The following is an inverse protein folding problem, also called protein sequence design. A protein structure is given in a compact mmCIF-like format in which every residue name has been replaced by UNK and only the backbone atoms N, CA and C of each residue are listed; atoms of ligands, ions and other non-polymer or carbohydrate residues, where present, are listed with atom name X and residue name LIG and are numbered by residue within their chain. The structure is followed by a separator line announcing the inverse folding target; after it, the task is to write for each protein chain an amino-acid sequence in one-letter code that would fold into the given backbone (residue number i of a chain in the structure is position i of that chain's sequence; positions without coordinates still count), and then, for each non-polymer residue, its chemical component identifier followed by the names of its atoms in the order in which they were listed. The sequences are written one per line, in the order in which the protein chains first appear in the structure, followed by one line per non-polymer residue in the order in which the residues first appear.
data_IF_759514539455
#
_entry.id   IF_759514539455
#
_cell.length_a   1.000
_cell.length_b   1.000
_cell.length_c   1.000
_cell.angle_alpha   90.00
_cell.angle_beta   90.00
_cell.angle_gamma   90.00
#
_symmetry.space_group_name_H-M   'P 1'
#
loop_
_entity.id
_entity.type
_entity.pdbx_description
1 polymer ?
#
# COMPACT_ATOMS: atom_id res chain seq x y z
N UNK A 1 11.96 22.24 -7.89
CA UNK A 1 11.90 23.32 -7.54
C UNK A 1 11.75 24.41 -6.00
N UNK A 2 10.97 24.23 -5.34
CA UNK A 2 11.03 24.22 -4.20
C UNK A 2 12.05 24.58 -3.41
N UNK A 3 13.24 23.48 -3.04
CA UNK A 3 14.06 23.97 -2.90
C UNK A 3 15.31 24.76 -3.44
N UNK A 4 15.24 24.79 -4.81
CA UNK A 4 15.92 26.13 -5.44
C UNK A 4 15.35 27.29 -5.08
N UNK A 5 14.30 27.80 -4.34
CA UNK A 5 13.35 28.99 -4.02
C UNK A 5 14.19 29.23 -2.26
N UNK A 6 14.96 28.55 -1.78
CA UNK A 6 15.35 28.30 -0.13
C UNK A 6 16.93 28.71 -0.90
N UNK A 7 17.41 27.82 -1.71
CA UNK A 7 19.20 28.16 -2.28
C UNK A 7 18.99 28.53 -3.86
N UNK A 8 18.85 29.82 -3.88
CA UNK A 8 19.20 30.51 -5.13
C UNK A 8 20.64 29.92 -6.45
N UNK A 9 21.64 30.57 -5.42
CA UNK A 9 22.45 30.35 -5.85
C UNK A 9 23.32 28.78 -5.83
N UNK A 10 22.58 27.74 -5.41
CA UNK A 10 23.01 26.41 -5.34
C UNK A 10 22.52 25.39 -6.36
N UNK A 11 23.75 24.81 -7.31
CA UNK A 11 23.28 23.82 -7.77
C UNK A 11 22.99 22.33 -7.64
N UNK A 12 24.10 22.09 -6.63
CA UNK A 12 24.44 20.72 -6.01
C UNK A 12 23.04 20.02 -4.81
N UNK A 13 22.91 21.24 -3.65
CA UNK A 13 21.66 20.48 -2.92
C UNK A 13 20.45 21.18 -3.33
N UNK A 14 19.59 21.82 -3.92
CA UNK A 14 18.48 20.97 -4.57
C UNK A 14 17.93 20.09 -5.36
N UNK A 15 19.28 19.64 -6.09
CA UNK A 15 18.99 18.33 -7.04
C UNK A 15 18.99 16.97 -6.30
N UNK A 16 19.94 17.14 -5.19
CA UNK A 16 19.89 16.21 -3.97
C UNK A 16 18.82 16.07 -3.27
N UNK A 17 18.05 17.33 -2.89
CA UNK A 17 16.83 17.09 -1.96
C UNK A 17 15.98 16.30 -2.99
N UNK A 18 15.98 16.91 -4.65
CA UNK A 18 14.95 16.09 -5.60
C UNK A 18 15.32 14.90 -5.54
N UNK A 19 16.84 14.26 -5.45
CA UNK A 19 17.45 13.07 -5.72
C UNK A 19 16.77 12.28 -4.27
N UNK A 20 16.65 12.44 -3.39
CA UNK A 20 16.61 11.69 -1.73
C UNK A 20 14.80 11.47 -2.04
N UNK A 21 14.29 12.18 -2.50
CA UNK A 21 12.45 12.00 -2.76
C UNK A 21 12.46 10.90 -4.39
N UNK A 22 13.22 11.24 -5.65
CA UNK A 22 12.75 10.98 -6.81
C UNK A 22 12.94 9.14 -6.51
N UNK A 23 14.23 9.08 -5.69
CA UNK A 23 14.73 7.53 -5.46
C UNK A 23 14.88 7.01 -4.17
N UNK A 24 13.50 7.31 -3.88
CA UNK A 24 13.25 6.91 -2.54
C UNK A 24 12.34 5.48 -2.59
N UNK A 25 12.87 4.22 -2.14
CA UNK A 25 12.16 3.16 -2.73
C UNK A 25 10.62 2.63 -2.69
N UNK A 26 10.27 3.30 -0.73
CA UNK A 26 8.72 2.98 -0.75
C UNK A 26 7.72 3.97 -1.83
N UNK A 27 8.17 5.76 -1.99
CA UNK A 27 7.93 6.34 -2.71
C UNK A 27 7.76 6.41 -4.18
N UNK A 28 9.01 5.30 -5.00
CA UNK A 28 8.76 4.56 -6.20
C UNK A 28 7.46 3.72 -6.46
N UNK A 29 7.89 2.49 -5.44
CA UNK A 29 6.84 1.47 -5.03
C UNK A 29 5.35 1.81 -5.15
N UNK A 30 4.77 2.71 -4.32
CA UNK A 30 3.83 3.87 -4.07
C UNK A 30 3.04 4.44 -5.25
N UNK A 31 4.09 4.56 -6.22
CA UNK A 31 3.94 5.29 -7.68
C UNK A 31 3.36 4.56 -8.69
N UNK A 32 3.87 2.86 -8.54
CA UNK A 32 3.45 2.10 -9.07
C UNK A 32 2.16 1.58 -8.90
N UNK A 33 1.51 2.09 -8.20
CA UNK A 33 0.54 1.56 -7.07
C UNK A 33 -0.63 2.36 -7.62
N UNK A 34 -2.26 1.66 -7.55
CA UNK A 34 -3.03 2.93 -8.22
C UNK A 34 -3.32 3.91 -6.83
N UNK A 35 -2.71 4.63 -5.86
CA UNK A 35 -2.79 4.79 -4.30
C UNK A 35 -3.61 6.80 -5.16
N UNK A 36 -3.75 7.64 -3.77
CA UNK A 36 -4.24 8.84 -3.40
C UNK A 36 -2.20 9.41 -3.14
N UNK A 37 -1.81 8.67 -2.65
CA UNK A 37 -0.41 9.12 -1.94
C UNK A 37 0.65 9.83 -3.13
N UNK A 38 0.35 8.98 -4.40
CA UNK A 38 1.85 9.93 -5.39
C UNK A 38 0.99 11.55 -5.51
N UNK A 39 -0.23 11.09 -5.77
CA UNK A 39 -0.98 12.83 -6.44
C UNK A 39 -0.64 13.60 -4.97
N UNK A 40 -1.12 13.13 -3.87
CA UNK A 40 -0.78 14.42 -3.05
C UNK A 40 0.32 14.57 -2.73
N UNK A 41 1.35 14.09 -2.60
CA UNK A 41 2.78 14.11 -2.40
C UNK A 41 3.45 15.04 -3.47
N UNK A 42 3.06 15.16 -4.90
CA UNK A 42 3.40 15.99 -5.55
C UNK A 42 2.48 17.75 -5.78
N UNK A 43 1.14 17.20 -4.77
CA UNK A 43 0.37 18.54 -4.90
C UNK A 43 0.77 19.56 -3.53
N UNK A 44 1.14 18.57 -2.52
CA UNK A 44 2.18 19.02 -1.74
C UNK A 44 3.47 19.81 -1.53
N UNK A 45 4.10 18.84 -2.63
CA UNK A 45 5.39 19.79 -3.27
C UNK A 45 5.53 21.05 -3.74
N UNK A 46 4.46 20.90 -4.68
CA UNK A 46 3.73 22.25 -5.64
C UNK A 46 3.24 23.42 -4.52
N UNK A 47 2.63 22.97 -3.48
CA UNK A 47 1.60 23.67 -2.54
C UNK A 47 3.09 24.62 -1.93
N UNK A 48 4.53 23.57 -1.56
CA UNK A 48 5.60 24.27 -1.02
C UNK A 48 6.27 25.32 -1.72
N UNK A 49 6.23 24.97 -2.78
CA UNK A 49 7.02 25.98 -3.79
C UNK A 49 6.39 26.80 -3.92
N UNK A 50 4.85 26.83 -4.36
CA UNK A 50 4.46 28.11 -4.63
C UNK A 50 4.20 29.09 -3.59
N UNK A 51 3.97 28.47 -2.06
CA UNK A 51 4.22 29.01 -0.59
C UNK A 51 5.54 29.83 -0.49
N UNK A 52 6.18 29.10 -0.57
CA UNK A 52 7.56 29.59 -0.80
C UNK A 52 7.96 31.01 -2.24
N UNK A 53 7.37 30.80 -3.07
CA UNK A 53 7.65 31.83 -4.19
C UNK A 53 6.81 33.33 -3.47
N UNK A 54 5.58 32.53 -3.07
CA UNK A 54 4.80 34.22 -1.96
C UNK A 54 5.61 34.67 -1.09
N UNK A 55 5.88 33.62 -0.06
CA UNK A 55 6.43 34.46 1.02
C UNK A 55 8.07 34.98 0.18
N UNK A 56 8.61 34.76 -0.59
CA UNK A 56 9.57 35.55 -1.05
C UNK A 56 9.44 37.47 -2.22
N UNK A 57 8.00 36.61 -2.35
CA UNK A 57 8.37 37.99 -3.39
C UNK A 57 7.93 39.50 -2.65
N UNK A 58 8.84 40.58 -3.54
CA UNK A 58 9.11 41.55 -2.94
C UNK A 58 8.06 42.49 -3.21
N UNK A 59 6.75 41.90 -3.84
CA UNK A 59 5.69 42.81 -4.46
C UNK A 59 4.32 41.85 -3.66
N UNK A 60 3.28 42.77 -3.39
CA UNK A 60 2.02 42.15 -3.51
C UNK A 60 1.71 40.97 -4.08
N UNK A 61 0.88 40.14 -3.61
CA UNK A 61 0.96 38.83 -4.52
C UNK A 61 -0.24 39.09 -5.31
N UNK A 62 -0.17 39.43 -6.47
CA UNK A 62 -1.50 39.05 -7.37
C UNK A 62 -2.08 38.21 -7.31
N UNK A 63 -3.98 38.92 -7.37
CA UNK A 63 -4.46 37.53 -7.65
C UNK A 63 -4.67 36.21 -8.06
N UNK A 64 -4.28 36.48 -9.07
CA UNK A 64 -3.98 35.18 -10.07
C UNK A 64 -3.11 33.79 -8.85
N UNK A 65 -1.78 34.47 -8.46
CA UNK A 65 -1.43 33.65 -7.19
C UNK A 65 -1.95 33.18 -6.44
N UNK A 66 -2.99 33.50 -5.34
CA UNK A 66 -3.67 33.61 -4.29
C UNK A 66 -4.46 32.52 -5.04
N UNK A 67 -5.24 32.91 -5.84
CA UNK A 67 -6.25 31.52 -7.09
C UNK A 67 -5.57 30.39 -6.82
N UNK A 68 -4.23 30.17 -7.72
CA UNK A 68 -3.60 29.48 -8.40
C UNK A 68 -2.93 28.23 -7.08
N UNK A 69 -2.72 28.68 -5.35
CA UNK A 69 -2.93 28.27 -4.57
C UNK A 69 -3.86 27.58 -3.81
N UNK A 70 -5.00 27.99 -3.75
CA UNK A 70 -6.47 27.17 -3.63
C UNK A 70 -6.73 26.50 -4.48
N UNK A 71 -6.46 26.88 -5.86
CA UNK A 71 -6.80 25.26 -6.68
C UNK A 71 -5.92 24.29 -6.30
N UNK A 72 -4.88 24.48 -6.47
CA UNK A 72 -3.71 23.45 -5.99
C UNK A 72 -4.02 23.02 -4.56
N UNK A 73 -4.59 23.70 -3.68
CA UNK A 73 -5.38 22.94 -2.20
C UNK A 73 -6.17 22.13 -2.39
N UNK A 74 -7.19 23.01 -3.15
CA UNK A 74 -8.92 22.27 -3.49
C UNK A 74 -8.46 20.99 -4.17
N UNK A 75 -7.45 20.65 -4.84
CA UNK A 75 -7.10 19.45 -5.31
C UNK A 75 -6.01 18.86 -4.52
N UNK A 76 -5.63 19.27 -3.68
CA UNK A 76 -5.03 18.05 -2.43
C UNK A 76 -6.31 17.55 -1.51
N UNK A 77 -6.94 18.60 -1.46
CA UNK A 77 -7.95 18.15 -0.33
C UNK A 77 -8.85 16.99 -1.28
N UNK A 78 -9.14 17.13 -2.67
CA UNK A 78 -9.93 16.24 -3.15
C UNK A 78 -9.45 15.00 -2.80
N UNK A 79 -7.89 15.16 -2.95
CA UNK A 79 -7.21 14.28 -3.45
C UNK A 79 -7.22 13.19 -1.82
N UNK A 80 -6.84 14.10 -0.49
CA UNK A 80 -6.80 13.13 0.04
C UNK A 80 -7.24 14.42 1.61
N UNK A 81 -8.07 13.78 2.63
CA UNK A 81 -8.23 14.80 3.95
C UNK A 81 -6.78 15.39 4.80
N UNK A 82 -5.81 14.62 4.42
CA UNK A 82 -4.94 14.83 5.17
C UNK A 82 -3.93 15.88 4.29
N UNK A 83 -4.65 16.35 3.32
CA UNK A 83 -3.99 17.44 2.99
C UNK A 83 -4.28 18.71 3.44
N UNK A 84 -5.32 18.88 4.94
CA UNK A 84 -5.79 19.69 5.49
C UNK A 84 -4.27 20.20 6.27
N UNK A 85 -3.57 19.69 6.43
CA UNK A 85 -2.08 19.78 7.26
C UNK A 85 -1.44 21.14 6.34
N UNK A 86 -1.82 21.65 4.98
CA UNK A 86 -1.28 23.02 4.13
C UNK A 86 -1.89 23.79 4.53
N UNK A 87 -3.07 23.66 5.42
CA UNK A 87 -3.68 25.14 5.54
C UNK A 87 -2.54 26.09 6.29
N UNK A 88 -1.87 25.78 7.41
CA UNK A 88 -0.98 26.66 8.35
C UNK A 88 0.29 27.02 7.53
N UNK A 89 0.70 26.13 6.45
CA UNK A 89 1.80 26.51 5.43
C UNK A 89 0.91 27.73 4.36
N UNK A 90 -0.34 27.72 3.72
CA UNK A 90 -0.72 28.89 2.91
C UNK A 90 -1.42 29.96 3.86
N UNK A 91 -1.68 29.69 5.28
CA UNK A 91 -1.57 31.10 6.23
C UNK A 91 -0.09 31.74 6.31
N UNK A 92 0.67 31.13 6.18
CA UNK A 92 2.23 31.74 6.59
C UNK A 92 2.28 32.43 5.65
N UNK A 93 2.44 31.90 4.58
CA UNK A 93 2.59 32.54 2.95
C UNK A 93 2.02 33.47 2.45
N UNK A 94 0.79 33.42 2.76
CA UNK A 94 -0.29 35.01 3.02
C UNK A 94 -0.11 35.83 3.53
N UNK A 95 0.12 35.51 4.98
CA UNK A 95 0.67 36.67 5.80
C UNK A 95 2.15 37.72 5.14
N UNK A 96 3.21 36.58 4.74
CA UNK A 96 4.27 36.88 4.35
C UNK A 96 4.14 37.65 2.86
N UNK A 97 3.14 37.66 1.84
CA UNK A 97 2.99 38.12 0.56
C UNK A 97 2.26 39.29 0.98
N UNK A 98 1.83 39.58 2.23
CA UNK A 98 0.92 41.06 2.62
C UNK A 98 1.57 41.76 3.40
N UNK A 99 2.80 41.26 3.58
CA UNK A 99 3.82 42.20 4.59
C UNK A 99 3.20 42.48 5.95
N UNK A 100 2.34 41.36 6.51
CA UNK A 100 2.01 41.64 7.93
C UNK A 100 0.82 42.29 8.13
N UNK A 101 0.03 43.21 7.13
CA UNK A 101 -1.24 43.90 6.88
C UNK A 101 -2.60 42.72 7.09
N UNK A 102 -3.04 43.14 7.97
CA UNK A 102 -4.68 42.69 8.35
C UNK A 102 -5.87 42.24 7.16
N UNK A 103 -5.81 43.28 7.05
CA UNK A 103 -6.94 43.46 6.12
C UNK A 103 -6.23 43.18 4.92
N UNK A 104 -5.13 43.07 4.55
CA UNK A 104 -4.98 42.00 2.88
C UNK A 104 -4.61 40.69 2.97
N UNK A 105 -4.51 40.46 4.69
CA UNK A 105 -4.05 39.17 4.87
C UNK A 105 -5.35 38.25 4.93
N UNK A 106 -6.67 38.81 5.53
CA UNK A 106 -7.97 38.53 5.23
C UNK A 106 -8.47 38.37 3.97
N UNK A 107 -8.50 38.99 3.14
CA UNK A 107 -8.89 39.03 1.85
C UNK A 107 -8.21 38.11 1.05
N UNK A 108 -6.50 38.29 1.26
CA UNK A 108 -5.73 37.01 0.58
C UNK A 108 -6.07 35.48 0.83
N UNK A 109 -6.54 35.43 2.27
CA UNK A 109 -6.78 34.22 3.20
C UNK A 109 -8.49 34.19 2.25
N UNK A 110 -9.53 34.69 2.21
CA UNK A 110 -10.93 34.24 1.93
C UNK A 110 -10.62 34.25 0.46
N UNK A 111 -9.51 34.74 -0.49
CA UNK A 111 -9.14 34.34 -2.11
C UNK A 111 -8.71 32.91 -2.27
N UNK A 112 -8.00 32.68 -1.46
CA UNK A 112 -7.17 31.29 -1.76
C UNK A 112 -8.56 30.25 -1.50
N UNK A 113 -9.23 31.00 -0.09
CA UNK A 113 -9.88 29.41 0.44
C UNK A 113 -11.22 29.56 -0.38
N UNK A 114 -11.97 30.64 -0.87
CA UNK A 114 -13.00 30.33 -1.84
C UNK A 114 -12.02 29.73 -3.11
N UNK A 115 -11.06 29.44 -3.57
CA UNK A 115 -10.81 28.76 -4.70
C UNK A 115 -10.51 27.32 -4.47
N UNK A 116 -10.75 27.54 -3.38
CA UNK A 116 -10.06 25.62 -2.72
C UNK A 116 -11.34 25.34 -2.50
N UNK A 117 -12.61 26.15 -1.35
CA UNK A 117 -13.90 25.52 -2.11
C UNK A 117 -14.26 25.39 -2.77
N UNK A 118 -14.19 26.08 -4.15
CA UNK A 118 -14.77 25.55 -5.48
C UNK A 118 -14.48 24.34 -5.89
N UNK A 119 -13.57 23.92 -5.58
CA UNK A 119 -12.58 22.87 -5.84
C UNK A 119 -12.85 21.55 -5.06
N UNK A 120 -13.00 21.53 -3.81
CA UNK A 120 -13.42 20.97 -2.89
C UNK A 120 -14.43 20.80 -1.88
N UNK A 121 -15.26 21.88 -1.96
CA UNK A 121 -16.10 22.15 -1.04
C UNK A 121 -16.98 21.27 -1.03
N UNK A 122 -17.85 20.63 -2.27
CA UNK A 122 -18.65 19.93 -2.80
C UNK A 122 -18.72 18.41 -2.31
N UNK A 123 -16.93 18.29 -2.08
CA UNK A 123 -16.98 16.86 -1.39
C UNK A 123 -17.41 16.56 -0.07
N UNK A 124 -16.58 17.52 0.36
CA UNK A 124 -17.13 18.27 2.20
C UNK A 124 -19.13 17.94 2.99
N UNK A 125 -19.26 18.76 1.50
CA UNK A 125 -20.98 19.34 1.83
C UNK A 125 -21.61 17.68 1.43
N UNK A 126 -21.06 17.20 0.45
CA UNK A 126 -21.75 15.51 0.10
C UNK A 126 -21.33 14.25 1.45
N UNK A 127 -20.56 14.55 1.98
CA UNK A 127 -20.21 13.84 3.06
C UNK A 127 -21.07 14.24 4.46
N UNK A 128 -21.03 15.73 4.96
CA UNK A 128 -21.93 16.14 6.05
C UNK A 128 -23.81 15.59 5.64
N UNK A 129 -23.77 15.36 4.27
CA UNK A 129 -25.43 14.88 3.84
C UNK A 129 -25.36 13.60 4.43
N UNK A 130 -24.60 12.48 3.66
CA UNK A 130 -24.54 11.51 3.59
C UNK A 130 -24.51 11.00 5.10
N UNK A 131 -23.14 11.45 5.56
CA UNK A 131 -23.16 10.73 7.00
C UNK A 131 -22.99 11.41 8.36
N UNK A 132 -23.40 12.53 8.07
CA UNK A 132 -23.58 13.55 9.54
C UNK A 132 -22.44 14.08 9.78
N UNK A 133 -21.26 13.72 9.29
CA UNK A 133 -20.24 14.29 9.35
C UNK A 133 -19.04 14.76 8.50
N UNK A 134 -18.50 15.91 8.50
CA UNK A 134 -17.63 16.62 7.24
C UNK A 134 -16.77 15.68 6.86
N UNK A 135 -15.88 15.43 7.85
CA UNK A 135 -14.36 14.49 7.63
C UNK A 135 -14.96 13.03 7.46
N UNK A 136 -16.06 12.25 7.93
CA UNK A 136 -16.42 10.78 7.57
C UNK A 136 -15.91 9.86 9.01
N UNK A 137 -14.93 10.91 9.84
CA UNK A 137 -13.95 10.38 11.11
C UNK A 137 -14.76 9.18 11.68
N UNK A 138 -15.99 9.39 12.06
CA UNK A 138 -16.70 8.25 12.76
C UNK A 138 -17.11 6.96 11.65
N UNK A 139 -17.36 7.14 10.75
CA UNK A 139 -17.69 6.07 9.57
C UNK A 139 -16.29 5.11 9.49
N UNK A 140 -15.49 6.47 9.74
CA UNK A 140 -13.75 5.41 9.10
C UNK A 140 -13.31 5.03 10.74
N UNK A 141 -13.10 5.49 11.43
CA UNK A 141 -13.27 4.76 13.30
C UNK A 141 -13.50 3.56 13.54
N UNK A 142 -15.02 3.08 12.99
CA UNK A 142 -15.85 2.30 12.98
C UNK A 142 -15.02 0.89 11.74
N UNK A 143 -14.67 1.16 10.62
CA UNK A 143 -14.14 0.31 10.21
C UNK A 143 -12.63 0.24 10.26
N UNK A 144 -11.79 0.84 10.69
CA UNK A 144 -10.54 0.43 10.82
C UNK A 144 -9.81 0.98 11.99
N UNK A 145 -10.67 1.43 13.14
CA UNK A 145 -9.57 1.38 14.69
C UNK A 145 -9.36 0.25 14.74
N UNK A 146 -7.77 0.11 15.43
CA UNK A 146 -7.25 -0.82 15.27
C UNK A 146 -7.29 -0.83 16.78
N UNK A 147 -6.28 -2.16 18.07
CA UNK A 147 -5.64 -1.72 19.24
C UNK A 147 -5.15 -0.49 19.36
N UNK A 148 -5.61 0.21 20.94
CA UNK A 148 -5.39 1.79 20.88
C UNK A 148 -3.40 1.48 21.07
N UNK A 149 -3.22 2.50 20.62
CA UNK A 149 -1.84 2.59 20.89
C UNK A 149 -1.24 2.84 22.91
N UNK A 150 -0.38 2.30 23.06
CA UNK A 150 0.35 2.35 24.56
C UNK A 150 1.31 3.72 24.32
N UNK A 151 0.68 4.77 24.79
CA UNK A 151 1.25 6.28 24.56
C UNK A 151 2.20 6.30 26.07
N UNK A 152 2.08 5.42 26.73
CA UNK A 152 3.08 5.56 28.41
C UNK A 152 4.10 4.25 28.29
N UNK A 153 4.30 3.55 27.16
CA UNK A 153 5.26 2.53 26.74
C UNK A 153 6.09 3.15 26.09
N UNK A 154 7.15 3.15 26.51
CA UNK A 154 8.69 3.31 25.72
C UNK A 154 8.85 2.13 24.26
N UNK A 155 8.51 0.90 24.74
CA UNK A 155 8.94 -0.45 23.65
C UNK A 155 7.91 0.28 22.63
N UNK A 156 6.68 0.21 22.75
CA UNK A 156 5.67 0.82 21.97
C UNK A 156 6.23 2.42 21.12
N UNK A 157 6.61 3.08 21.65
CA UNK A 157 7.21 4.16 20.49
C UNK A 157 8.63 3.42 20.66
N UNK A 158 9.61 2.93 20.38
CA UNK A 158 10.66 2.22 19.57
C UNK A 158 10.03 1.21 18.44
N UNK A 159 8.78 0.56 18.52
CA UNK A 159 8.50 -0.36 17.41
C UNK A 159 7.67 0.76 16.46
N UNK A 160 6.73 1.62 16.43
CA UNK A 160 6.40 2.43 16.25
C UNK A 160 7.12 3.02 15.56
N UNK A 161 8.23 3.85 16.20
CA UNK A 161 9.25 4.68 15.09
C UNK A 161 10.22 3.67 14.20
N UNK A 162 10.85 2.28 14.59
CA UNK A 162 11.30 1.80 13.61
C UNK A 162 10.48 1.13 12.54
N UNK A 163 8.91 0.73 12.70
CA UNK A 163 8.05 0.76 11.69
C UNK A 163 8.03 1.77 10.28
N UNK A 164 7.93 2.80 11.54
CA UNK A 164 7.66 4.15 10.43
C UNK A 164 8.91 4.67 9.63
N UNK A 165 10.11 4.07 9.82
CA UNK A 165 11.14 4.53 9.60
C UNK A 165 11.44 3.33 8.57
N UNK A 166 11.75 2.10 9.10
CA UNK A 166 11.79 1.05 7.85
C UNK A 166 10.70 0.91 6.70
N UNK A 167 9.30 2.04 7.24
CA UNK A 167 8.61 2.07 5.97
C UNK A 167 8.50 2.76 5.09
N UNK A 168 9.02 4.01 5.76
CA UNK A 168 9.11 5.28 5.47
C UNK A 168 10.13 5.05 3.44
N UNK A 169 11.53 3.70 3.92
CA UNK A 169 12.18 2.80 3.14
C UNK A 169 12.18 2.08 2.34
N UNK A 170 11.74 1.55 2.82
CA UNK A 170 11.54 0.15 2.01
C UNK A 170 11.31 -1.32 2.82
N UNK A 171 9.70 -0.82 3.20
CA UNK A 171 9.01 -1.98 3.82
C UNK A 171 7.26 -2.00 2.49
N UNK A 172 7.37 -2.71 2.10
CA UNK A 172 6.24 -3.13 1.00
C UNK A 172 5.13 -4.12 1.29
N UNK A 173 4.22 -3.99 0.36
CA UNK A 173 3.07 -4.86 0.33
C UNK A 173 2.21 -4.26 1.76
N UNK A 174 1.86 -3.66 1.98
CA UNK A 174 1.28 -3.43 2.83
C UNK A 174 2.11 -3.48 4.35
N UNK A 175 2.90 -3.69 4.95
CA UNK A 175 3.77 -3.61 5.70
C UNK A 175 4.60 -5.05 5.44
N UNK A 176 4.20 -5.70 5.10
CA UNK A 176 4.89 -7.73 5.09
C UNK A 176 5.94 -7.75 4.59
N UNK A 177 5.89 -7.07 3.31
CA UNK A 177 7.32 -7.69 2.43
C UNK A 177 8.40 -6.67 3.57
N UNK A 178 9.67 -7.18 4.16
CA UNK A 178 10.58 -6.56 4.80
C UNK A 178 11.58 -6.39 3.74
N UNK A 179 12.48 -5.70 3.24
CA UNK A 179 14.30 -5.33 3.38
C UNK A 179 15.29 -6.27 4.11
N UNK A 180 15.65 -6.73 3.45
CA UNK A 180 17.53 -6.96 4.60
C UNK A 180 17.78 -5.87 4.84
N UNK A 181 18.33 -6.38 6.23
CA UNK A 181 18.62 -4.87 7.22
C UNK A 181 19.52 -4.35 6.84
N UNK A 182 20.71 -5.25 5.89
CA UNK A 182 21.99 -4.30 4.98
C UNK A 182 21.01 -3.15 4.01
N UNK A 183 20.33 -3.52 3.70
CA UNK A 183 19.83 -2.94 2.59
C UNK A 183 18.84 -0.93 3.09
N UNK A 184 19.05 -1.04 4.35
CA UNK A 184 18.52 0.13 5.29
C UNK A 184 19.95 0.68 5.82
N UNK A 185 20.92 0.55 5.33
CA UNK A 185 21.91 0.88 5.79
C UNK A 185 21.93 2.17 5.76
N UNK A 186 22.43 2.52 4.45
CA UNK A 186 22.87 3.71 3.75
C UNK A 186 21.66 4.62 4.05
N UNK A 187 19.98 4.60 4.18
CA UNK A 187 19.48 5.84 4.72
C UNK A 187 19.55 5.70 6.25
N UNK A 188 20.44 5.07 7.42
CA UNK A 188 20.52 5.40 8.62
C UNK A 188 21.59 6.21 8.31
N UNK A 189 22.89 5.66 8.11
CA UNK A 189 23.94 6.61 7.49
C UNK A 189 23.37 7.74 6.57
N UNK A 190 22.51 7.92 6.06
CA UNK A 190 22.01 9.15 5.60
C UNK A 190 21.44 10.17 6.90
N UNK A 191 20.71 9.90 7.52
CA UNK A 191 20.02 10.39 8.51
C UNK A 191 21.19 10.67 10.09
N UNK A 192 21.62 9.92 9.95
CA UNK A 192 22.43 10.41 10.80
C UNK A 192 23.89 11.29 10.79
N UNK A 193 24.31 10.87 9.35
CA UNK A 193 25.08 12.42 8.60
C UNK A 193 24.37 13.64 8.75
N UNK A 194 23.15 13.88 8.00
CA UNK A 194 22.04 14.73 8.16
C UNK A 194 21.77 15.51 9.54
N UNK A 195 21.75 14.89 10.45
CA UNK A 195 21.70 15.10 11.46
C UNK A 195 23.04 15.50 12.34
N UNK A 196 24.38 14.71 12.64
CA UNK A 196 25.19 15.52 12.55
C UNK A 196 25.50 16.92 11.94
N UNK A 197 25.51 17.13 10.53
CA UNK A 197 25.30 18.44 9.83
C UNK A 197 25.02 19.59 10.59
N UNK A 198 23.55 19.32 10.86
CA UNK A 198 22.64 20.24 11.53
C UNK A 198 23.12 20.14 13.46
N UNK A 199 23.81 19.52 13.55
CA UNK A 199 24.29 19.69 14.90
C UNK A 199 25.46 20.33 15.13
N UNK A 200 26.08 20.41 14.07
CA UNK A 200 27.27 21.13 13.70
C UNK A 200 27.40 22.18 12.93
N UNK A 201 26.14 22.76 12.19
CA UNK A 201 25.51 24.13 12.26
C UNK A 201 24.89 25.08 12.71
N UNK A 202 25.84 26.38 12.36
CA UNK A 202 25.66 27.16 13.54
C UNK A 202 24.08 27.27 13.77
N UNK A 203 23.89 27.77 15.40
CA UNK A 203 22.51 27.64 16.00
C UNK A 203 21.58 28.06 15.55
N UNK A 204 21.35 29.50 14.86
CA UNK A 204 20.94 29.98 14.25
C UNK A 204 19.53 29.53 13.12
N UNK A 205 18.80 28.65 13.50
CA UNK A 205 17.98 28.20 12.83
C UNK A 205 17.44 29.34 11.52
N UNK A 206 17.55 28.79 10.04
CA UNK A 206 17.59 29.90 9.16
C UNK A 206 15.58 30.62 9.48
N UNK A 207 15.78 31.74 10.12
CA UNK A 207 14.96 32.87 10.00
C UNK A 207 14.48 32.90 8.17
N UNK A 208 13.12 32.88 8.43
CA UNK A 208 12.53 33.79 6.91
C UNK A 208 11.90 32.14 6.24
N UNK A 209 12.29 32.16 5.29
CA UNK A 209 11.24 31.08 4.30
C UNK A 209 11.71 29.43 4.51
N UNK A 210 12.37 29.09 5.49
CA UNK A 210 12.44 27.88 5.54
C UNK A 210 11.74 27.57 7.04
N UNK A 211 10.87 28.53 7.45
CA UNK A 211 9.61 28.34 8.22
C UNK A 211 8.21 27.60 7.69
N UNK A 212 8.36 27.58 6.02
CA UNK A 212 7.35 26.87 5.55
C UNK A 212 7.96 25.31 5.41
N UNK A 213 8.53 24.80 5.08
CA UNK A 213 9.71 23.41 5.44
C UNK A 213 8.79 23.11 6.47
N UNK A 214 9.59 23.67 7.50
CA UNK A 214 9.32 23.57 9.08
C UNK A 214 8.08 23.34 8.84
N UNK A 215 6.76 24.08 9.14
CA UNK A 215 5.43 24.13 8.96
C UNK A 215 5.04 22.97 8.39
N UNK A 216 5.42 22.39 6.84
CA UNK A 216 5.22 21.13 6.37
C UNK A 216 5.45 19.90 7.53
N UNK A 217 6.36 19.64 7.87
CA UNK A 217 7.11 18.57 8.43
C UNK A 217 6.68 18.56 9.80
N UNK A 218 6.23 19.74 10.61
CA UNK A 218 5.73 19.72 11.82
C UNK A 218 3.91 19.10 12.22
N UNK A 219 3.53 19.51 10.88
CA UNK A 219 2.10 19.46 10.45
C UNK A 219 2.24 17.93 10.32
N UNK A 220 3.18 17.52 9.18
CA UNK A 220 3.08 15.72 9.01
C UNK A 220 3.12 14.78 10.33
N UNK A 221 3.71 15.29 11.00
CA UNK A 221 4.30 14.61 12.44
C UNK A 221 2.66 14.98 13.14
N UNK A 222 2.33 16.25 13.43
CA UNK A 222 1.19 15.93 14.16
C UNK A 222 -0.12 15.21 13.93
N UNK A 223 -0.16 15.45 12.04
CA UNK A 223 -0.76 14.58 11.34
C UNK A 223 -1.29 13.08 11.70
N UNK A 224 0.44 12.19 11.78
CA UNK A 224 0.69 10.87 12.29
C UNK A 224 0.52 10.63 13.37
N UNK A 225 1.09 12.07 14.12
CA UNK A 225 0.25 11.32 15.81
C UNK A 225 -1.67 11.72 16.06
N UNK A 226 -2.00 11.77 15.28
CA UNK A 226 -3.20 12.24 15.84
C UNK A 226 -4.00 10.73 15.07
N UNK A 227 -3.27 10.73 13.55
CA UNK A 227 -3.58 9.01 13.40
C UNK A 227 -3.42 7.93 13.96
N UNK A 228 -2.51 8.10 14.79
CA UNK A 228 -1.90 7.23 15.78
C UNK A 228 -3.48 7.19 16.65
N UNK A 229 -3.46 7.96 17.35
CA UNK A 229 -4.27 8.17 18.25
C UNK A 229 -5.60 8.11 17.70
N UNK A 230 -6.28 7.65 16.66
CA UNK A 230 -7.22 7.47 15.99
C UNK A 230 -7.23 5.78 15.96
N UNK A 231 -6.37 5.31 14.95
CA UNK A 231 -6.33 4.64 14.43
C UNK A 231 -5.06 2.89 15.16
N UNK A 232 -4.26 3.56 16.06
CA UNK A 232 -3.73 2.61 16.48
C UNK A 232 -2.18 2.44 15.96
N UNK A 233 -2.00 1.05 15.83
CA UNK A 233 -0.70 1.14 15.27
C UNK A 233 -0.59 0.87 13.70
N UNK A 234 -1.51 1.01 12.87
CA UNK A 234 -1.95 0.83 11.66
C UNK A 234 -1.46 2.42 11.19
N UNK A 235 -1.28 2.80 11.81
CA UNK A 235 -1.04 4.19 11.70
C UNK A 235 0.96 4.52 12.01
N UNK A 236 1.58 3.84 11.93
CA UNK A 236 3.27 3.67 12.51
C UNK A 236 3.09 3.17 10.34
N UNK A 237 3.24 4.18 9.60
CA UNK A 237 3.33 3.48 8.24
C UNK A 237 4.08 5.27 7.64
N UNK A 238 5.28 5.16 7.01
CA UNK A 238 6.26 6.09 6.37
C UNK A 238 5.16 6.92 5.55
N UNK A 239 4.83 6.21 4.40
CA UNK A 239 3.56 6.74 3.62
C UNK A 239 2.72 8.05 4.12
N UNK A 240 2.65 7.62 5.73
CA UNK A 240 1.81 8.63 6.09
C UNK A 240 2.38 10.28 5.97
N UNK A 241 3.88 9.94 6.08
CA UNK A 241 4.99 11.29 5.80
C UNK A 241 5.32 11.94 4.36
N UNK A 242 4.37 11.09 3.09
CA UNK A 242 4.71 11.46 1.93
C UNK A 242 4.34 12.71 1.87
N UNK A 243 3.11 13.47 2.31
CA UNK A 243 2.39 14.94 2.22
C UNK A 243 3.84 16.08 1.91
N UNK A 244 4.18 15.66 3.34
CA UNK A 244 5.87 16.42 3.60
C UNK A 244 7.26 16.37 2.99
N UNK A 245 6.72 14.95 2.04
CA UNK A 245 8.79 14.08 1.53
C UNK A 245 9.10 15.29 1.00
N UNK A 246 8.91 15.90 0.23
CA UNK A 246 9.53 17.50 -0.48
C UNK A 246 10.22 18.40 0.71
N UNK A 247 9.85 18.00 1.62
CA UNK A 247 10.33 19.33 2.99
C UNK A 247 11.06 18.48 3.89
N UNK A 248 11.17 16.84 3.73
CA UNK A 248 12.15 15.91 4.25
C UNK A 248 13.28 16.02 3.71
N UNK A 249 13.35 16.08 2.38
CA UNK A 249 14.27 15.81 1.31
C UNK A 249 14.85 17.15 1.50
N UNK A 250 14.61 18.44 1.92
CA UNK A 250 14.95 19.79 1.72
C UNK A 250 15.61 19.62 3.01
N UNK A 251 15.33 18.81 4.29
CA UNK A 251 15.83 18.84 5.68
C UNK A 251 17.10 18.09 5.49
N UNK A 252 16.96 16.88 4.92
CA UNK A 252 17.95 16.08 5.06
C UNK A 252 19.02 16.43 3.98
N UNK A 253 18.86 17.44 2.69
CA UNK A 253 19.97 17.85 1.79
C UNK A 253 20.85 19.08 2.00
N UNK A 254 19.98 20.10 3.31
CA UNK A 254 20.53 20.77 4.50
C UNK A 254 21.48 20.14 5.15
N UNK A 255 21.05 19.25 5.83
CA UNK A 255 22.11 18.20 6.76
C UNK A 255 23.15 17.82 6.24
N UNK A 256 23.13 16.93 5.46
CA UNK A 256 24.21 16.44 4.39
C UNK A 256 25.25 17.45 3.87
N UNK A 257 24.67 18.71 3.47
CA UNK A 257 25.49 19.78 2.86
C UNK A 257 26.54 20.66 3.87
N UNK A 258 26.08 20.34 5.37
CA UNK A 258 26.45 20.84 6.26
C UNK A 258 27.82 20.28 6.93
N UNK A 259 27.82 19.16 6.37
CA UNK A 259 29.20 18.36 7.06
C UNK A 259 30.47 18.72 5.68
N UNK A 260 30.19 19.61 4.61
CA UNK A 260 31.20 19.87 3.87
C UNK A 260 32.14 18.54 3.51
N UNK A 261 31.50 17.69 2.82
CA UNK A 261 32.09 16.61 1.39
C UNK A 261 31.67 16.54 0.63
N UNK A 262 32.41 17.10 -0.71
CA UNK A 262 31.68 17.10 -1.39
C UNK A 262 31.33 15.45 -2.33
N UNK A 263 31.87 14.58 -1.40
CA UNK A 263 31.28 13.17 -2.02
C UNK A 263 30.03 13.22 -1.95
N UNK A 264 29.69 13.61 -0.87
CA UNK A 264 28.28 12.97 -0.16
C UNK A 264 27.48 13.32 -1.18
N UNK A 265 26.75 14.32 -1.59
CA UNK A 265 25.83 14.66 -2.40
C UNK A 265 25.65 13.55 -3.43
N UNK A 266 27.00 13.14 -4.17
CA UNK A 266 27.12 12.39 -5.38
C UNK A 266 26.34 10.89 -4.48
N UNK A 267 27.14 10.46 -3.50
CA UNK A 267 26.86 9.18 -2.98
C UNK A 267 25.45 8.83 -2.77
N UNK A 268 24.67 10.40 -2.19
CA UNK A 268 23.31 10.28 -1.64
C UNK A 268 22.53 10.28 -3.08
N UNK A 269 22.80 10.76 -4.04
CA UNK A 269 21.89 10.57 -5.41
C UNK A 269 22.34 9.28 -5.84
N UNK A 270 23.46 8.50 -5.82
CA UNK A 270 23.25 7.49 -6.78
C UNK A 270 23.15 6.13 -6.22
N UNK A 271 23.53 6.55 -4.74
CA UNK A 271 23.37 4.89 -4.22
C UNK A 271 21.72 4.73 -3.74
N UNK A 272 21.20 5.53 -3.37
CA UNK A 272 19.55 5.46 -3.41
C UNK A 272 18.97 4.94 -4.62
N UNK A 273 19.27 5.47 -5.77
CA UNK A 273 18.90 5.08 -7.41
C UNK A 273 19.13 3.19 -7.27
N UNK A 274 20.50 3.03 -7.05
CA UNK A 274 20.72 1.94 -7.41
C UNK A 274 20.00 0.66 -6.18
N UNK A 275 19.75 1.03 -5.10
CA UNK A 275 18.83 -0.10 -3.98
C UNK A 275 17.64 0.19 -4.93
N UNK A 276 16.83 1.28 -4.72
CA UNK A 276 15.91 1.51 -5.96
C UNK A 276 15.26 0.61 -6.81
N UNK A 277 16.17 0.62 -7.77
CA UNK A 277 16.49 0.13 -8.92
C UNK A 277 16.65 -1.69 -9.09
N UNK A 278 17.29 -2.19 -7.52
CA UNK A 278 17.15 -3.51 -7.12
C UNK A 278 16.43 -4.07 -6.46
N UNK A 279 15.37 -3.16 -5.71
CA UNK A 279 14.17 -3.90 -4.78
C UNK A 279 13.24 -4.42 -5.69
N UNK A 280 12.79 -4.17 -6.64
CA UNK A 280 11.73 -5.05 -7.18
C UNK A 280 12.64 -6.25 -7.32
N UNK A 281 13.55 -6.49 -8.07
CA UNK A 281 14.33 -7.95 -8.38
C UNK A 281 14.87 -8.91 -6.99
N UNK A 282 15.24 -8.11 -5.95
CA UNK A 282 15.80 -8.36 -4.71
C UNK A 282 14.78 -8.71 -3.57
N UNK A 283 13.78 -7.98 -3.70
CA UNK A 283 12.78 -7.88 -2.56
C UNK A 283 11.50 -8.67 -3.11
N UNK A 284 10.57 -7.55 -4.04
CA UNK A 284 9.59 -7.67 -4.14
C UNK A 284 9.62 -9.15 -5.32
N UNK A 285 9.60 -9.07 -5.97
CA UNK A 285 9.62 -10.38 -7.00
C UNK A 285 9.49 -11.34 -6.08
N UNK A 286 11.04 -11.69 -6.02
CA UNK A 286 10.95 -13.16 -4.95
C UNK A 286 9.70 -13.58 -3.63
N UNK A 287 9.29 -12.28 -3.51
CA UNK A 287 8.19 -12.75 -2.30
C UNK A 287 6.96 -13.23 -3.16
N UNK A 288 6.91 -13.18 -4.05
CA UNK A 288 5.56 -13.61 -5.30
C UNK A 288 6.07 -14.10 -5.84
N UNK A 289 6.33 -15.53 -5.36
CA UNK A 289 6.36 -17.04 -5.82
C UNK A 289 5.48 -17.81 -6.63
N UNK A 290 4.72 -17.23 -6.29
CA UNK A 290 3.19 -17.54 -7.13
C UNK A 290 3.49 -16.64 -7.98
N UNK A 291 2.60 -17.04 -9.45
CA UNK A 291 2.60 -16.33 -10.91
C UNK A 291 1.38 -17.80 -11.38
N UNK A 292 0.58 -16.63 -11.56
CA UNK A 292 -0.54 -17.43 -12.32
C UNK A 292 -0.29 -18.05 -13.94
N UNK A 293 -0.82 -18.98 -14.30
CA UNK A 293 0.08 -19.88 -15.12
C UNK A 293 -0.30 -18.78 -16.53
N UNK A 294 0.40 -18.97 -17.52
CA UNK A 294 -0.11 -18.53 -18.88
C UNK A 294 -1.07 -20.08 -18.68
N UNK A 295 -2.49 -19.45 -20.04
CA UNK A 295 -3.26 -20.33 -20.14
C UNK A 295 -2.85 -21.29 -21.21
N UNK A 296 -1.96 -21.30 -21.73
CA UNK A 296 -1.64 -22.16 -22.46
C UNK A 296 -0.94 -23.39 -21.84
N UNK A 297 0.30 -22.57 -20.90
CA UNK A 297 0.59 -23.77 -20.01
C UNK A 297 -0.33 -24.71 -19.08
N UNK A 298 -1.47 -23.82 -18.33
CA UNK A 298 -2.38 -24.45 -17.90
C UNK A 298 -3.24 -25.11 -18.36
N UNK A 299 -3.78 -25.19 -19.63
CA UNK A 299 -4.37 -25.93 -20.34
C UNK A 299 -3.53 -27.21 -20.76
N UNK A 300 -2.06 -27.41 -20.51
CA UNK A 300 -1.48 -28.32 -21.46
C UNK A 300 -1.11 -29.25 -19.87
N UNK A 301 -1.65 -28.73 -18.63
CA UNK A 301 -0.89 -29.02 -17.69
C UNK A 301 -2.14 -29.85 -16.81
N UNK A 302 -3.92 -29.94 -17.58
CA UNK A 302 -4.63 -29.99 -16.76
C UNK A 302 -4.76 -31.49 -16.24
N UNK A 303 -4.09 -32.72 -17.03
CA UNK A 303 -4.79 -34.09 -16.91
C UNK A 303 -5.85 -34.43 -17.13
N UNK A 304 -6.83 -34.55 -15.80
CA UNK A 304 -8.40 -35.09 -16.34
C UNK A 304 -8.89 -33.42 -16.77
N UNK A 305 -9.45 -33.05 -17.74
CA UNK A 305 -10.34 -32.31 -17.91
C UNK A 305 -11.38 -31.83 -17.09
N UNK A 306 -11.93 -31.00 -16.46
CA UNK A 306 -13.29 -30.87 -15.84
C UNK A 306 -13.83 -29.65 -15.59
N UNK A 307 -14.56 -29.11 -16.69
CA UNK A 307 -14.87 -27.60 -16.38
C UNK A 307 -16.48 -27.19 -15.56
N UNK A 308 -16.22 -27.09 -14.63
CA UNK A 308 -17.28 -26.72 -13.76
C UNK A 308 -17.26 -25.43 -12.83
N UNK A 309 -18.27 -24.38 -12.70
CA UNK A 309 -18.09 -23.34 -12.16
C UNK A 309 -18.50 -23.10 -10.72
N UNK A 310 -17.61 -22.63 -10.08
CA UNK A 310 -18.02 -22.45 -8.42
C UNK A 310 -18.57 -20.83 -8.51
N UNK A 311 -19.51 -20.66 -8.09
CA UNK A 311 -20.18 -19.02 -8.06
C UNK A 311 -21.47 -19.17 -7.60
N UNK A 312 -21.87 -18.19 -6.51
CA UNK A 312 -22.85 -17.39 -6.71
C UNK A 312 -23.58 -17.69 -8.21
N UNK A 313 -25.56 -17.33 -7.30
CA UNK A 313 -26.24 -17.52 -8.96
C UNK A 313 -26.07 -16.67 -9.69
N UNK A 314 -25.88 -15.41 -9.65
CA UNK A 314 -25.58 -14.09 -10.53
C UNK A 314 -24.21 -13.88 -10.68
N UNK A 315 -23.17 -14.43 -9.88
CA UNK A 315 -21.76 -14.14 -10.14
C UNK A 315 -21.07 -15.21 -11.58
N UNK A 316 -19.79 -14.94 -11.91
CA UNK A 316 -19.26 -15.41 -12.63
C UNK A 316 -18.33 -16.73 -12.03
N UNK A 317 -17.59 -16.07 -10.73
CA UNK A 317 -17.16 -17.05 -10.02
C UNK A 317 -15.70 -17.33 -10.10
N UNK A 318 -15.17 -18.64 -10.10
CA UNK A 318 -14.19 -19.41 -10.24
C UNK A 318 -14.38 -21.03 -11.17
N UNK A 319 -13.86 -21.31 -12.06
CA UNK A 319 -13.63 -22.77 -12.87
C UNK A 319 -12.76 -23.23 -12.63
N UNK A 320 -13.23 -24.65 -11.97
CA UNK A 320 -12.12 -25.59 -11.59
C UNK A 320 -12.14 -26.42 -13.36
N UNK A 321 -10.70 -26.17 -14.05
CA UNK A 321 -10.73 -26.69 -15.33
C UNK A 321 -10.13 -28.24 -15.56
N UNK A 322 -9.32 -28.51 -14.55
CA UNK A 322 -8.70 -29.68 -14.69
C UNK A 322 -8.63 -30.20 -13.64
N UNK A 323 -8.13 -31.59 -13.03
CA UNK A 323 -7.35 -32.28 -11.69
C UNK A 323 -6.63 -33.50 -12.50
N UNK A 324 -5.26 -33.77 -11.37
CA UNK A 324 -4.54 -34.87 -12.14
C UNK A 324 -3.87 -35.53 -10.61
N UNK A 325 -3.47 -36.79 -10.54
CA UNK A 325 -2.80 -37.13 -9.48
C UNK A 325 -1.59 -37.59 -10.52
N UNK A 326 -0.60 -36.28 -9.19
CA UNK A 326 0.87 -36.17 -9.60
C UNK A 326 1.70 -37.67 -9.21
N UNK A 327 1.05 -38.51 -8.96
CA UNK A 327 1.69 -40.27 -8.32
C UNK A 327 0.89 -40.92 -8.35
N UNK A 328 0.90 -42.18 -8.64
CA UNK A 328 0.16 -43.51 -8.75
C UNK A 328 -0.37 -43.37 -6.68
N UNK A 329 -1.83 -43.77 -6.70
CA UNK A 329 -2.35 -43.70 -5.17
C UNK A 329 -1.78 -44.96 -4.62
N UNK A 330 -1.13 -44.94 -3.40
CA UNK A 330 -0.75 -46.11 -2.55
C UNK A 330 -1.58 -46.09 -1.32
N UNK A 331 -1.74 -47.31 -0.82
CA UNK A 331 -2.05 -47.05 0.63
C UNK A 331 -0.92 -47.19 1.34
N UNK A 332 -1.52 -45.94 2.57
CA UNK A 332 0.45 -45.22 3.80
C UNK A 332 0.89 -44.09 3.13
N UNK A 333 0.64 -43.77 2.29
CA UNK A 333 1.36 -42.61 1.12
C UNK A 333 0.51 -40.98 1.24
N UNK A 334 1.26 -40.40 0.81
CA UNK A 334 0.10 -39.02 0.55
C UNK A 334 0.04 -39.53 -0.51
N UNK A 335 -1.44 -39.23 -0.90
CA UNK A 335 -2.23 -39.26 -2.26
C UNK A 335 -1.98 -37.26 -2.96
N UNK A 336 -0.86 -36.82 -3.92
CA UNK A 336 -0.77 -35.77 -4.59
C UNK A 336 -1.83 -35.24 -5.12
N UNK A 337 -2.63 -34.59 -5.14
CA UNK A 337 -3.83 -34.05 -6.09
C UNK A 337 -3.22 -32.88 -6.10
N UNK A 338 -3.06 -32.29 -7.71
CA UNK A 338 -3.33 -31.11 -8.43
C UNK A 338 -4.64 -30.64 -9.45
N UNK A 339 -5.10 -29.58 -8.37
CA UNK A 339 -6.15 -29.07 -8.68
C UNK A 339 -5.74 -27.57 -9.98
N UNK A 340 -6.29 -27.80 -11.03
CA UNK A 340 -6.41 -26.41 -11.79
C UNK A 340 -7.03 -25.20 -12.00
N UNK A 341 -7.21 -24.41 -11.97
CA UNK A 341 -8.39 -23.44 -11.43
C UNK A 341 -7.66 -22.16 -12.47
N UNK A 342 -9.65 -21.52 -13.07
CA UNK A 342 -9.56 -20.25 -13.94
C UNK A 342 -10.14 -19.59 -13.04
N UNK A 343 -9.94 -18.36 -12.82
CA UNK A 343 -10.30 -16.97 -12.37
C UNK A 343 -11.09 -16.33 -13.08
N UNK A 344 -12.86 -16.11 -12.93
CA UNK A 344 -13.83 -15.85 -14.08
C UNK A 344 -13.59 -13.91 -13.30
N UNK A 345 -13.85 -14.20 -12.38
CA UNK A 345 -13.65 -12.70 -11.52
C UNK A 345 -12.95 -12.62 -10.30
N UNK A 346 -12.87 -11.33 -9.57
CA UNK A 346 -12.34 -11.17 -8.31
C UNK A 346 -13.17 -11.58 -7.24
N UNK A 347 -12.78 -12.82 -6.80
CA UNK A 347 -13.38 -13.85 -5.28
C UNK A 347 -13.00 -13.01 -4.06
N UNK A 348 -13.59 -12.22 -3.63
CA UNK A 348 -13.40 -11.24 -2.18
C UNK A 348 -13.00 -12.03 -1.20
N UNK A 349 -13.97 -13.12 -0.50
CA UNK A 349 -13.63 -14.10 -0.01
C UNK A 349 -12.82 -15.00 0.17
N UNK A 350 -12.27 -15.33 1.66
CA UNK A 350 -11.41 -16.76 1.92
C UNK A 350 -11.80 -17.75 1.46
N UNK A 351 -12.55 -18.31 0.54
CA UNK A 351 -13.15 -19.98 0.25
C UNK A 351 -11.77 -20.72 0.58
N UNK A 352 -12.21 -21.80 1.40
CA UNK A 352 -11.52 -22.77 1.68
C UNK A 352 -12.07 -23.92 0.74
N UNK A 353 -10.94 -24.49 -0.28
CA UNK A 353 -10.57 -25.80 -1.18
C UNK A 353 -11.02 -26.98 -0.21
N UNK A 354 -12.11 -27.96 0.02
CA UNK A 354 -12.09 -28.87 0.48
C UNK A 354 -11.84 -30.30 -0.62
N UNK A 355 -10.87 -30.65 -0.73
CA UNK A 355 -10.86 -32.75 -1.60
C UNK A 355 -10.81 -33.66 -0.45
N UNK A 356 -12.11 -34.56 -0.73
CA UNK A 356 -12.48 -35.35 0.24
C UNK A 356 -12.10 -36.90 -0.98
N UNK A 357 -11.55 -38.03 -0.29
CA UNK A 357 -11.83 -39.58 -0.71
C UNK A 357 -12.69 -39.91 0.19
N UNK A 358 -13.69 -40.60 -0.38
CA UNK A 358 -15.03 -41.03 0.04
C UNK A 358 -14.85 -42.55 -0.08
N UNK A 359 -15.33 -43.83 0.07
CA UNK A 359 -15.29 -45.11 0.44
C UNK A 359 -16.66 -45.48 -0.62
N UNK A 360 -16.96 -46.46 -0.40
CA UNK A 360 -18.07 -46.92 -1.07
C UNK A 360 -19.72 -46.61 -0.50
N UNK A 361 -19.43 -46.09 1.14
CA UNK A 361 -20.36 -45.58 1.65
C UNK A 361 -20.41 -44.32 2.70
N UNK A 362 -19.89 -43.58 1.40
CA UNK A 362 -19.98 -42.17 1.26
C UNK A 362 -19.22 -41.32 2.87
N UNK A 363 -18.34 -42.47 3.02
CA UNK A 363 -17.71 -42.04 4.39
C UNK A 363 -16.09 -41.40 4.34
N UNK A 364 -16.13 -40.18 4.46
CA UNK A 364 -14.47 -39.63 4.46
C UNK A 364 -13.55 -40.49 4.97
N UNK A 365 -12.40 -40.70 4.42
CA UNK A 365 -11.40 -41.97 4.52
C UNK A 365 -10.34 -40.75 4.92
N UNK A 366 -9.66 -40.09 3.62
CA UNK A 366 -8.84 -39.23 3.75
C UNK A 366 -9.20 -37.54 3.41
N UNK A 367 -9.06 -36.34 3.47
CA UNK A 367 -9.13 -35.58 3.29
C UNK A 367 -8.39 -33.99 3.12
N UNK A 368 -8.56 -33.26 2.85
CA UNK A 368 -7.37 -32.15 2.99
C UNK A 368 -8.72 -31.10 2.75
N UNK A 369 -8.23 -29.41 3.64
CA UNK A 369 -8.92 -28.40 3.72
C UNK A 369 -7.92 -27.62 3.88
N UNK A 370 -7.82 -26.80 2.65
CA UNK A 370 -7.22 -25.30 2.25
C UNK A 370 -7.10 -24.45 1.40
N UNK A 371 -6.80 -23.05 1.88
CA UNK A 371 -7.04 -22.21 0.71
C UNK A 371 -5.94 -22.44 -0.12
N UNK A 372 -5.96 -22.39 -1.69
CA UNK A 372 -5.16 -22.44 -2.78
C UNK A 372 -4.06 -21.87 -2.09
N UNK A 373 -3.05 -22.85 -3.33
CA UNK A 373 -1.85 -23.20 -2.89
C UNK A 373 -1.36 -22.85 -1.21
N UNK A 374 -1.80 -23.71 -0.41
CA UNK A 374 -1.59 -23.56 0.64
C UNK A 374 -1.46 -22.35 1.68
N UNK A 375 -2.34 -21.74 1.38
CA UNK A 375 -2.98 -19.76 1.91
C UNK A 375 -1.68 -19.21 1.29
N UNK A 376 -0.99 -19.35 0.40
CA UNK A 376 0.58 -18.55 -0.44
C UNK A 376 -0.63 -17.70 -1.73
N UNK A 377 -1.13 -18.19 -2.17
CA UNK A 377 -2.01 -17.50 -3.31
C UNK A 377 -3.83 -17.84 -3.00
N UNK A 378 -4.27 -17.46 -1.84
CA UNK A 378 -5.79 -17.24 -1.77
C UNK A 378 -6.39 -16.70 -2.51
N UNK A 379 -8.21 -17.13 -2.51
CA UNK A 379 -9.02 -16.54 -3.83
C UNK A 379 -8.93 -14.87 -3.97
N UNK A 380 -8.82 -14.09 -2.69
CA UNK A 380 -9.21 -12.83 -2.74
C UNK A 380 -8.10 -12.12 -3.53
N UNK A 381 -6.47 -12.80 -4.05
CA UNK A 381 -5.47 -12.69 -4.33
C UNK A 381 -5.88 -12.83 -6.48
N UNK A 382 -6.77 -13.27 -6.65
CA UNK A 382 -6.51 -14.00 -8.31
C UNK A 382 -7.35 -12.83 -8.64
N UNK A 383 -6.40 -12.56 -9.81
CA UNK A 383 -7.69 -11.54 -11.12
C UNK A 383 -8.42 -12.17 -11.70
N UNK A 384 -9.32 -11.61 -12.18
CA UNK A 384 -9.83 -12.12 -13.20
C UNK A 384 -8.71 -12.83 -14.62
N UNK A 385 -8.60 -13.83 -15.13
CA UNK A 385 -8.16 -14.57 -16.41
C UNK A 385 -7.05 -15.30 -15.64
N UNK A 386 -6.61 -14.98 -14.42
CA UNK A 386 -5.49 -16.09 -13.90
C UNK A 386 -5.79 -17.52 -13.84
N UNK A 387 -4.66 -18.40 -14.01
CA UNK A 387 -4.78 -19.69 -13.69
C UNK A 387 -4.15 -20.29 -12.71
N UNK A 388 -4.36 -20.93 -12.10
CA UNK A 388 -3.57 -21.08 -10.49
C UNK A 388 -3.46 -22.96 -11.07
N UNK A 389 -2.67 -23.15 -10.41
CA UNK A 389 -2.35 -24.81 -10.03
C UNK A 389 -2.21 -24.27 -8.65
N UNK A 390 -2.97 -25.60 -7.89
CA UNK A 390 -3.17 -25.64 -6.52
C UNK A 390 -3.56 -27.15 -6.23
N UNK A 391 -1.88 -27.57 -5.43
CA UNK A 391 -1.73 -28.51 -4.87
C UNK A 391 -2.03 -28.61 -3.83
N UNK A 392 -2.82 -30.04 -3.83
CA UNK A 392 -3.32 -30.63 -2.30
C UNK A 392 -2.79 -32.08 -1.76
N UNK A 393 -2.34 -32.31 -0.98
CA UNK A 393 -2.03 -33.37 -0.13
C UNK A 393 -3.06 -34.10 1.12
N UNK A 394 -3.50 -35.37 0.71
CA UNK A 394 -3.51 -35.90 1.59
C UNK A 394 -3.61 -37.06 2.11
N UNK A 395 -2.64 -37.31 3.63
CA UNK A 395 -2.38 -39.02 4.11
C UNK A 395 -3.36 -39.87 4.18
N UNK A 396 -3.26 -41.06 3.46
CA UNK A 396 -3.92 -42.19 3.49
C UNK A 396 -3.85 -42.80 4.59
N UNK A 397 -4.08 -43.47 5.37
CA UNK A 397 -4.07 -44.30 6.27
C UNK A 397 -3.68 -46.03 5.44
N UNK A 398 -2.80 -46.06 6.30
CA UNK A 398 -1.82 -47.41 5.56
C UNK A 398 -2.71 -48.57 6.10
N UNK A 399 -3.83 -48.46 6.93
CA UNK A 399 -5.07 -50.06 6.97
C UNK A 399 -5.92 -49.89 6.04
N UNK A 400 -5.65 -48.88 5.05
CA UNK A 400 -7.20 -49.26 3.73
C UNK A 400 -6.89 -50.07 3.06
N UNK A 401 -7.90 -50.93 2.54
CA UNK A 401 -8.02 -51.63 2.13
C UNK A 401 -7.59 -51.45 0.17
N UNK A 402 -7.02 -51.93 -0.53
CA UNK A 402 -6.66 -51.76 -1.84
C UNK A 402 -8.29 -52.06 -2.55
N UNK A 403 -8.39 -51.04 -3.22
CA UNK A 403 -9.66 -50.60 -3.71
C UNK A 403 -10.03 -49.53 -4.43
N UNK A 404 -11.58 -49.09 -4.82
CA UNK A 404 -11.85 -48.25 -5.33
C UNK A 404 -12.24 -46.91 -4.42
N UNK A 405 -11.90 -45.80 -4.60
CA UNK A 405 -12.43 -44.59 -3.75
C UNK A 405 -12.87 -43.30 -4.47
N UNK A 406 -13.90 -42.88 -4.22
CA UNK A 406 -14.71 -41.42 -5.00
C UNK A 406 -13.65 -40.33 -4.22
N UNK A 407 -13.65 -39.56 -5.31
CA UNK A 407 -12.77 -38.18 -4.74
C UNK A 407 -13.43 -37.30 -5.49
N UNK A 408 -14.12 -36.28 -4.63
CA UNK A 408 -15.07 -35.30 -4.32
C UNK A 408 -14.13 -33.82 -4.19
N UNK A 409 -14.99 -32.53 -4.61
CA UNK A 409 -14.27 -31.43 -4.41
C UNK A 409 -14.99 -30.42 -4.21
N UNK A 410 -14.52 -29.08 -3.36
CA UNK A 410 -15.36 -27.98 -3.63
C UNK A 410 -15.26 -26.79 -2.51
N UNK A 411 -15.86 -26.05 -2.48
CA UNK A 411 -15.71 -24.45 -1.31
C UNK A 411 -16.50 -23.97 -0.22
N UNK A 412 -15.96 -23.77 0.68
CA UNK A 412 -16.76 -23.69 1.84
C UNK A 412 -16.12 -22.30 2.58
N UNK A 413 -16.92 -21.36 3.45
CA UNK A 413 -16.33 -20.56 3.86
C UNK A 413 -15.87 -20.69 5.38
N UNK A 414 -15.28 -21.05 6.02
CA UNK A 414 -14.84 -21.10 7.45
C UNK A 414 -15.81 -20.14 8.45
N UNK A 415 -16.03 -18.94 8.09
CA UNK A 415 -16.69 -18.22 9.03
C UNK A 415 -18.11 -18.52 9.39
N UNK A 416 -19.11 -19.19 7.96
CA UNK A 416 -20.08 -19.66 8.26
C UNK A 416 -20.63 -20.74 7.97
N UNK A 417 -19.54 -21.52 7.68
CA UNK A 417 -19.53 -23.21 7.25
C UNK A 417 -20.77 -22.62 5.33
N UNK A 418 -20.73 -21.84 4.91
CA UNK A 418 -21.64 -21.92 3.45
C UNK A 418 -20.87 -22.47 2.70
N UNK A 419 -21.55 -22.83 1.79
CA UNK A 419 -21.11 -24.04 0.96
C UNK A 419 -21.18 -23.19 -0.85
N UNK A 420 -20.31 -23.16 -1.52
CA UNK A 420 -20.32 -22.65 -2.90
C UNK A 420 -20.64 -23.43 -3.96
N UNK A 421 -21.99 -22.83 -4.54
CA UNK A 421 -22.80 -23.79 -5.69
C UNK A 421 -22.21 -24.28 -6.77
N UNK A 422 -22.05 -25.35 -6.90
CA UNK A 422 -20.96 -25.45 -8.29
C UNK A 422 -22.21 -25.66 -9.74
N UNK A 423 -21.91 -25.21 -11.10
CA UNK A 423 -22.47 -25.37 -12.34
C UNK A 423 -21.94 -25.84 -13.04
N UNK A 424 -23.09 -26.67 -14.11
CA UNK A 424 -22.10 -27.53 -15.26
C UNK A 424 -21.79 -26.36 -16.13
N UNK A 425 -21.23 -26.56 -17.34
CA UNK A 425 -21.19 -25.96 -18.79
C UNK A 425 -22.19 -25.77 -18.86
N UNK A 426 -22.76 -26.47 -18.99
CA UNK A 426 -24.98 -25.81 -19.54
C UNK A 426 -25.41 -25.27 -18.76
N UNK A 427 -24.97 -24.36 -17.69
CA UNK A 427 -25.19 -23.80 -16.77
C UNK A 427 -26.24 -24.18 -15.91
N UNK A 428 -27.22 -25.54 -15.62
CA UNK A 428 -27.17 -26.32 -14.81
C UNK A 428 -26.53 -26.24 -12.89
N UNK A 429 -27.45 -26.35 -11.97
CA UNK A 429 -26.84 -26.57 -10.83
C UNK A 429 -26.75 -27.89 -10.47
N UNK A 430 -25.29 -28.34 -10.60
CA UNK A 430 -24.97 -29.76 -9.51
C UNK A 430 -25.22 -29.91 -8.14
N UNK A 431 -24.72 -29.15 -7.24
CA UNK A 431 -25.02 -29.13 -5.93
C UNK A 431 -24.04 -28.57 -5.98
N UNK A 432 -23.36 -28.67 -4.47
CA UNK A 432 -22.18 -27.88 -3.51
C UNK A 432 -20.90 -28.28 -3.85
N UNK A 433 -20.48 -29.90 -4.36
CA UNK A 433 -19.62 -30.09 -4.40
C UNK A 433 -19.18 -30.75 -6.09
N UNK A 434 -18.26 -31.40 -6.06
CA UNK A 434 -18.32 -31.74 -7.87
C UNK A 434 -17.40 -33.55 -7.58
N UNK A 435 -17.82 -34.83 -7.80
CA UNK A 435 -16.94 -35.73 -7.98
C UNK A 435 -16.01 -35.87 -9.43
N UNK A 436 -15.05 -35.89 -8.92
CA UNK A 436 -13.92 -36.06 -9.84
C UNK A 436 -13.52 -36.94 -10.56
N UNK A 437 -13.71 -38.23 -10.15
CA UNK A 437 -13.47 -39.39 -10.41
C UNK A 437 -13.03 -40.53 -9.44
N UNK A 438 -12.78 -42.13 -10.35
CA UNK A 438 -12.03 -42.53 -9.08
C UNK A 438 -10.93 -43.12 -9.35
N UNK A 439 -10.50 -43.15 -7.91
CA UNK A 439 -8.99 -43.48 -7.02
C UNK A 439 -8.97 -45.16 -6.80
N UNK A 440 -8.06 -45.47 -7.68
CA UNK A 440 -8.25 -47.13 -7.10
C UNK A 440 -6.26 -47.04 -6.28
N UNK A 441 -6.45 -47.39 -5.29
CA UNK A 441 -5.41 -47.95 -4.00
C UNK A 441 -4.92 -49.24 -4.48
N UNK A 442 -3.67 -49.50 -4.71
CA UNK A 442 -3.12 -50.62 -5.11
C UNK A 442 -2.37 -50.94 -3.62
#
# INVERSE_FOLDING_TARGET
LAARVLWPDQRATPLLAAALVAFNPQFLFTCGLVSNDPLLAALGAALLWRCLRLARAAEAAPLPRLIGCGLLFGLALLTKQSALLFGPLLLWAGWRAVRGSWCHFLAATLTWGLAALLVAGWWYLRNLKHYGDLFGIELFSAEFAGAPFAWSDPAAWLGGLTQLVESFWARFGWMSLFSPAWMLWPYWALIAIALFGWARAERKLPHGLWLGPLMMLVMALAWLLSFVAAAGLVAWQGRMLFPAIAAIGIFLALGVQKVKCDLLPFTFCFLPLVLSSLMPFLVIAPAYTWVALPEAQARAELGTPIEVRFAQRWERGVVLAGWRLDQPASTGTDLALTLTWQSLELIPKNWVVFAHLLDADDQIIAETNSAPCGATLPFPRWTPGDWVRDPHRMALPSSLPPGRYRLVVGLYLPESGDRMPVWAEDGSQIGDLIRLGEVVLN
#
